data_IF_646894740785
#
_entry.id   IF_646894740785
#
_cell.length_a   1.000
_cell.length_b   1.000
_cell.length_c   1.000
_cell.angle_alpha   90.00
_cell.angle_beta   90.00
_cell.angle_gamma   90.00
#
_symmetry.space_group_name_H-M   'P 1'
#
loop_
_entity.id
_entity.type
_entity.pdbx_description
1 polymer ?
#
# COMPACT_ATOMS: atom_id res chain seq x y z
N UNK A 1 6.99 -54.43 -31.82
CA UNK A 1 7.01 -55.27 -30.60
C UNK A 1 7.78 -54.73 -29.62
N UNK A 2 7.29 -54.22 -28.66
CA UNK A 2 7.97 -53.80 -27.06
C UNK A 2 8.72 -52.35 -27.03
N UNK A 3 8.29 -52.46 -25.55
CA UNK A 3 9.09 -51.00 -24.73
C UNK A 3 10.40 -51.74 -24.69
N UNK A 4 11.46 -50.05 -24.14
CA UNK A 4 12.72 -50.13 -23.51
C UNK A 4 12.70 -48.64 -23.13
N UNK A 5 13.48 -48.81 -21.82
CA UNK A 5 13.37 -47.46 -21.07
C UNK A 5 14.73 -46.46 -21.30
N UNK A 6 14.09 -45.37 -21.40
CA UNK A 6 15.66 -44.06 -21.51
C UNK A 6 15.43 -43.61 -20.13
N UNK A 7 16.52 -43.97 -19.44
CA UNK A 7 17.13 -43.43 -18.04
C UNK A 7 18.14 -41.73 -18.61
N UNK A 8 17.94 -41.42 -17.69
CA UNK A 8 17.65 -39.47 -17.81
C UNK A 8 19.09 -39.41 -17.40
N UNK A 9 20.32 -40.05 -17.79
CA UNK A 9 21.57 -40.08 -17.59
C UNK A 9 22.34 -39.28 -19.11
N UNK A 10 21.90 -39.87 -20.08
CA UNK A 10 22.23 -39.23 -21.75
C UNK A 10 22.29 -38.35 -22.05
N UNK A 11 20.59 -37.75 -21.35
CA UNK A 11 20.31 -36.29 -22.12
C UNK A 11 21.58 -34.81 -21.67
N UNK A 12 22.14 -35.39 -20.88
CA UNK A 12 22.69 -33.99 -20.11
C UNK A 12 24.69 -34.54 -21.03
N UNK A 13 24.64 -35.10 -21.63
CA UNK A 13 26.28 -35.37 -22.10
C UNK A 13 26.15 -34.40 -23.58
N UNK A 14 25.00 -34.60 -24.24
CA UNK A 14 24.97 -34.09 -25.60
C UNK A 14 25.07 -32.34 -26.11
N UNK A 15 24.54 -32.27 -24.85
CA UNK A 15 24.37 -30.33 -24.51
C UNK A 15 25.33 -29.86 -24.43
N UNK A 16 26.83 -30.24 -23.79
CA UNK A 16 27.72 -29.82 -23.36
C UNK A 16 29.04 -29.95 -24.72
N UNK A 17 29.07 -30.88 -25.71
CA UNK A 17 29.73 -30.81 -26.64
C UNK A 17 29.84 -30.09 -27.85
N UNK A 18 28.85 -29.13 -27.40
CA UNK A 18 28.72 -28.43 -28.99
C UNK A 18 29.19 -26.64 -28.67
N UNK A 19 30.10 -26.69 -27.73
CA UNK A 19 30.38 -25.39 -26.52
C UNK A 19 32.14 -25.15 -26.84
N UNK A 20 32.91 -26.06 -26.74
CA UNK A 20 33.88 -26.23 -27.16
C UNK A 20 34.78 -27.19 -27.65
N UNK A 21 35.37 -26.78 -29.11
CA UNK A 21 35.61 -27.25 -30.24
C UNK A 21 37.40 -28.35 -29.77
N UNK A 22 36.80 -29.17 -28.82
CA UNK A 22 37.85 -29.96 -28.65
C UNK A 22 38.27 -31.47 -29.59
N UNK A 23 39.40 -31.32 -30.00
CA UNK A 23 39.31 -32.16 -31.43
C UNK A 23 39.54 -33.88 -30.88
N UNK A 24 39.35 -34.81 -31.51
CA UNK A 24 39.31 -36.87 -31.10
C UNK A 24 40.83 -36.80 -30.44
N UNK A 25 41.72 -36.18 -30.77
CA UNK A 25 43.30 -36.65 -29.93
C UNK A 25 42.79 -35.92 -28.37
N UNK A 26 42.27 -34.61 -28.07
CA UNK A 26 42.37 -34.91 -26.61
C UNK A 26 41.11 -35.26 -26.09
N UNK A 27 39.81 -35.82 -26.30
CA UNK A 27 39.16 -36.39 -25.43
C UNK A 27 40.09 -38.06 -25.77
N UNK A 28 40.77 -38.30 -26.50
CA UNK A 28 41.64 -39.74 -26.26
C UNK A 28 42.16 -39.64 -24.80
N UNK A 29 43.42 -38.89 -24.92
CA UNK A 29 44.21 -38.88 -23.82
C UNK A 29 43.32 -38.31 -22.24
N UNK A 30 42.62 -37.34 -22.25
CA UNK A 30 41.95 -37.51 -21.19
C UNK A 30 40.87 -38.92 -20.75
N UNK A 31 40.25 -39.92 -21.58
CA UNK A 31 40.58 -40.84 -21.32
C UNK A 31 41.23 -42.06 -20.69
N UNK A 32 42.33 -42.20 -20.72
CA UNK A 32 43.83 -42.80 -20.73
C UNK A 32 44.18 -42.36 -19.04
N UNK A 33 43.75 -41.18 -18.76
CA UNK A 33 43.54 -40.58 -17.75
C UNK A 33 42.91 -40.93 -16.26
N UNK A 34 41.68 -41.51 -16.80
CA UNK A 34 40.45 -41.79 -15.62
C UNK A 34 41.11 -43.62 -15.30
N UNK A 35 41.55 -44.24 -16.41
CA UNK A 35 41.15 -45.45 -15.90
C UNK A 35 42.27 -45.39 -14.47
N UNK A 36 43.06 -44.86 -13.95
CA UNK A 36 44.04 -44.90 -13.25
C UNK A 36 43.46 -44.03 -11.72
N UNK A 37 42.21 -44.39 -11.38
CA UNK A 37 41.87 -43.70 -10.34
C UNK A 37 41.39 -44.94 -8.44
N UNK A 38 41.81 -45.07 -8.04
CA UNK A 38 41.33 -45.69 -6.85
C UNK A 38 40.22 -45.65 -6.52
N UNK A 39 39.52 -46.70 -5.67
CA UNK A 39 37.86 -46.91 -6.16
C UNK A 39 37.71 -45.27 -5.13
N UNK A 40 36.94 -44.17 -5.33
CA UNK A 40 36.39 -42.45 -4.56
C UNK A 40 35.75 -43.57 -3.97
N UNK A 41 35.68 -43.28 -2.53
CA UNK A 41 34.57 -43.89 -1.27
C UNK A 41 33.69 -42.61 -1.39
N UNK A 42 32.42 -43.86 -1.67
CA UNK A 42 31.04 -42.60 -1.53
C UNK A 42 31.11 -41.99 -0.66
N UNK A 43 31.06 -40.28 -1.29
CA UNK A 43 30.66 -39.23 -0.15
C UNK A 43 29.45 -39.76 0.59
N UNK A 44 29.26 -39.50 1.83
CA UNK A 44 28.09 -39.44 2.37
C UNK A 44 27.20 -38.28 1.85
N UNK A 45 26.27 -38.26 1.07
CA UNK A 45 24.86 -37.60 0.41
C UNK A 45 24.51 -37.49 2.08
N UNK A 46 24.59 -36.37 2.76
CA UNK A 46 23.85 -36.10 4.07
C UNK A 46 22.38 -35.80 3.54
N UNK A 47 21.53 -37.00 3.32
CA UNK A 47 20.41 -37.07 3.39
C UNK A 47 19.77 -35.78 3.86
N UNK A 48 18.78 -34.73 3.47
CA UNK A 48 18.34 -33.86 3.29
C UNK A 48 17.22 -34.31 4.80
N UNK A 49 17.21 -33.86 6.19
CA UNK A 49 16.40 -34.46 6.91
C UNK A 49 14.61 -34.75 6.94
N UNK A 50 13.98 -35.41 7.30
CA UNK A 50 12.68 -35.81 6.76
C UNK A 50 11.79 -34.12 7.65
N UNK A 51 11.19 -33.61 7.08
CA UNK A 51 10.05 -32.74 7.60
C UNK A 51 9.01 -33.55 8.17
N UNK A 52 8.85 -33.23 9.43
CA UNK A 52 8.13 -33.45 10.97
C UNK A 52 6.99 -32.49 11.87
N UNK A 53 7.67 -31.57 11.74
CA UNK A 53 7.18 -30.20 12.12
C UNK A 53 6.39 -29.00 11.38
N UNK A 54 5.29 -28.24 11.76
CA UNK A 54 4.81 -27.09 11.15
C UNK A 54 4.64 -26.11 11.77
N UNK A 55 5.14 -24.97 10.94
CA UNK A 55 4.99 -23.69 11.59
C UNK A 55 3.70 -22.95 11.17
N UNK A 56 2.80 -22.06 11.56
CA UNK A 56 1.60 -21.51 10.63
C UNK A 56 1.20 -20.23 11.45
N UNK A 57 0.98 -19.61 10.91
CA UNK A 57 0.93 -17.61 11.03
C UNK A 57 -0.40 -17.63 10.14
N UNK A 58 -1.00 -16.45 10.72
CA UNK A 58 -1.64 -15.93 10.01
C UNK A 58 -2.51 -14.75 9.51
N UNK A 59 -2.95 -14.03 8.74
CA UNK A 59 -2.76 -12.65 8.46
C UNK A 59 -4.13 -12.56 8.17
N UNK A 60 -5.21 -11.35 8.45
CA UNK A 60 -6.57 -11.05 8.34
C UNK A 60 -6.76 -10.56 7.23
N UNK A 61 -5.98 -10.59 6.19
CA UNK A 61 -6.73 -10.06 4.74
C UNK A 61 -5.72 -11.15 3.96
N UNK A 62 -6.05 -10.77 2.49
CA UNK A 62 -5.50 -11.93 0.89
C UNK A 62 -3.83 -11.35 1.02
N UNK A 63 -3.21 -12.17 0.43
CA UNK A 63 -2.10 -12.13 0.40
C UNK A 63 -1.70 -11.22 -0.24
N UNK A 64 -2.29 -10.81 -1.64
CA UNK A 64 -1.92 -9.86 -2.03
C UNK A 64 -2.12 -8.61 -1.35
N UNK A 65 -3.42 -8.23 -0.68
CA UNK A 65 -3.59 -6.86 0.27
C UNK A 65 -2.38 -6.68 1.09
N UNK A 66 -1.87 -8.29 1.93
CA UNK A 66 -0.61 -7.81 2.74
C UNK A 66 0.58 -7.09 1.62
N UNK A 67 0.71 -7.92 1.05
CA UNK A 67 2.24 -7.47 -0.07
C UNK A 67 2.41 -6.24 -0.66
N UNK A 68 0.75 -5.84 -0.84
CA UNK A 68 0.89 -4.29 -1.16
C UNK A 68 0.76 -2.58 -0.33
N UNK A 69 0.38 -3.65 0.73
CA UNK A 69 -0.12 -2.76 1.99
C UNK A 69 0.75 -2.50 2.88
N UNK A 70 1.52 -3.56 3.45
CA UNK A 70 2.18 -3.91 4.14
C UNK A 70 3.76 -4.22 3.59
N UNK A 71 3.70 -5.01 3.01
CA UNK A 71 4.85 -5.29 2.18
C UNK A 71 5.94 -5.85 2.77
N UNK A 72 5.75 -6.41 4.37
CA UNK A 72 6.85 -7.00 4.75
C UNK A 72 7.03 -8.27 4.62
N UNK A 73 8.13 -9.74 4.80
CA UNK A 73 7.54 -11.15 4.57
C UNK A 73 8.26 -11.43 6.09
N UNK A 74 7.95 -12.55 6.78
CA UNK A 74 8.42 -13.56 7.44
C UNK A 74 8.96 -14.60 7.08
N UNK A 75 10.14 -14.74 8.30
CA UNK A 75 11.03 -15.44 8.22
C UNK A 75 11.06 -16.49 9.67
N UNK A 76 10.84 -17.86 9.53
CA UNK A 76 11.50 -18.91 10.51
C UNK A 76 13.45 -19.25 10.28
N UNK A 77 13.40 -18.20 11.42
CA UNK A 77 14.81 -18.12 11.89
C UNK A 77 15.25 -19.55 11.99
N UNK A 78 16.54 -19.49 11.51
CA UNK A 78 17.63 -20.28 11.15
C UNK A 78 18.08 -20.92 12.29
N UNK A 79 18.42 -22.21 12.98
CA UNK A 79 19.68 -22.19 13.84
C UNK A 79 20.73 -23.35 13.13
N UNK A 80 21.77 -23.66 14.32
CA UNK A 80 22.96 -24.41 13.94
C UNK A 80 22.35 -25.73 13.63
N UNK A 81 21.11 -26.32 13.76
CA UNK A 81 20.58 -27.45 13.65
C UNK A 81 20.07 -27.84 12.67
N UNK A 82 19.41 -26.46 12.13
CA UNK A 82 18.45 -26.37 10.46
C UNK A 82 18.95 -25.28 10.14
N UNK A 83 19.89 -25.10 9.16
CA UNK A 83 20.37 -23.91 8.58
C UNK A 83 19.28 -23.47 7.15
N UNK A 84 18.46 -24.50 6.89
CA UNK A 84 17.42 -24.43 5.56
C UNK A 84 15.99 -24.55 6.39
N UNK A 85 15.14 -23.85 6.29
CA UNK A 85 13.74 -23.80 5.97
C UNK A 85 12.92 -23.73 4.93
N UNK A 86 12.56 -24.59 4.59
CA UNK A 86 11.17 -24.60 3.72
C UNK A 86 10.62 -23.52 3.31
N UNK A 87 9.94 -23.25 2.15
CA UNK A 87 9.32 -22.20 1.40
C UNK A 87 7.98 -22.14 2.00
N UNK A 88 7.44 -21.08 2.44
CA UNK A 88 6.12 -20.74 2.69
C UNK A 88 4.95 -21.35 2.01
N UNK A 89 4.11 -22.25 2.46
CA UNK A 89 2.81 -22.46 1.76
C UNK A 89 1.91 -21.68 2.00
N UNK A 90 1.32 -20.85 0.98
CA UNK A 90 0.12 -20.10 1.32
C UNK A 90 -0.99 -20.69 1.37
N UNK A 91 -2.06 -20.45 1.58
CA UNK A 91 -3.82 -20.90 1.57
C UNK A 91 -4.52 -19.76 2.91
N UNK A 92 -5.44 -19.74 1.74
CA UNK A 92 -6.56 -18.70 2.01
C UNK A 92 -7.50 -19.35 3.10
N UNK A 93 -8.00 -18.39 4.22
CA UNK A 93 -9.15 -19.16 5.60
C UNK A 93 -10.40 -18.02 5.64
N UNK A 94 -10.84 -18.43 6.68
CA UNK A 94 -12.12 -17.83 6.77
C UNK A 94 -12.06 -16.51 7.05
N UNK A 95 -10.62 -16.11 8.03
CA UNK A 95 -9.95 -14.68 8.29
C UNK A 95 -9.26 -14.02 7.61
N UNK A 96 -8.73 -14.64 6.54
CA UNK A 96 -7.54 -14.18 5.55
C UNK A 96 -6.74 -15.00 4.92
N UNK A 97 -5.38 -14.54 5.25
CA UNK A 97 -4.41 -16.05 4.57
C UNK A 97 -3.41 -16.46 5.81
N UNK A 98 -3.45 -18.15 5.64
CA UNK A 98 -2.60 -18.61 6.77
C UNK A 98 -1.35 -19.30 5.74
N UNK A 99 -0.37 -18.97 5.90
CA UNK A 99 1.06 -19.26 6.14
C UNK A 99 1.72 -20.53 6.57
N UNK A 100 2.20 -21.57 6.32
CA UNK A 100 2.55 -22.87 6.70
C UNK A 100 3.80 -22.83 6.25
N UNK A 101 4.88 -23.12 7.41
CA UNK A 101 6.26 -23.96 7.05
C UNK A 101 6.59 -24.38 7.38
N UNK A 102 7.66 -25.87 6.91
CA UNK A 102 8.15 -27.39 7.58
C UNK A 102 9.14 -27.32 7.76
N UNK A 103 9.54 -27.69 9.04
CA UNK A 103 10.71 -28.02 9.53
C UNK A 103 11.05 -29.73 10.16
N UNK A 104 11.95 -30.12 10.02
CA UNK A 104 12.83 -31.10 10.08
C UNK A 104 13.19 -31.46 11.92
N UNK A 105 13.11 -30.13 12.44
CA UNK A 105 13.74 -30.52 13.81
C UNK A 105 12.69 -29.46 14.87
N UNK A 106 12.65 -29.84 16.28
CA UNK A 106 11.62 -29.34 16.86
C UNK A 106 12.58 -28.69 18.21
N UNK A 107 13.27 -27.66 17.39
CA UNK A 107 13.85 -26.74 18.30
C UNK A 107 13.09 -25.13 18.90
N UNK A 108 13.59 -24.63 19.73
CA UNK A 108 13.34 -23.35 19.83
C UNK A 108 13.49 -22.01 18.64
N UNK A 109 12.75 -21.73 18.00
CA UNK A 109 12.75 -21.07 16.86
C UNK A 109 12.14 -19.69 17.00
N UNK A 110 12.35 -18.66 16.19
CA UNK A 110 11.65 -17.14 16.01
C UNK A 110 11.20 -16.83 14.53
N UNK A 111 10.05 -16.16 14.74
CA UNK A 111 9.19 -15.81 14.01
C UNK A 111 9.59 -14.07 13.89
N UNK A 112 10.41 -13.60 12.36
CA UNK A 112 11.00 -12.47 12.16
C UNK A 112 10.29 -12.18 10.63
N UNK A 113 10.00 -10.81 11.15
CA UNK A 113 9.57 -10.00 9.84
C UNK A 113 9.91 -9.09 9.65
N UNK A 114 10.52 -9.05 8.37
CA UNK A 114 11.73 -8.20 7.46
C UNK A 114 10.80 -7.04 6.34
N UNK A 115 11.30 -5.99 6.29
CA UNK A 115 11.52 -5.72 4.84
C UNK A 115 12.69 -5.52 4.45
N UNK A 116 12.92 -6.60 3.32
CA UNK A 116 14.15 -6.46 2.76
C UNK A 116 15.17 -6.84 3.87
N UNK A 117 16.19 -6.83 4.28
CA UNK A 117 17.06 -7.65 5.54
C UNK A 117 17.05 -7.29 6.73
N UNK A 118 15.72 -6.10 6.60
CA UNK A 118 15.58 -5.18 8.18
C UNK A 118 14.95 -5.79 8.90
N UNK A 119 14.75 -6.01 10.20
CA UNK A 119 14.42 -6.80 11.34
C UNK A 119 13.10 -5.25 11.49
N UNK A 120 12.24 -6.13 11.41
CA UNK A 120 10.82 -4.90 11.79
C UNK A 120 10.45 -4.92 13.64
N UNK A 121 10.20 -4.31 14.53
CA UNK A 121 10.07 -4.55 15.99
C UNK A 121 8.67 -5.45 16.10
N UNK A 122 7.78 -5.62 14.78
CA UNK A 122 6.47 -6.32 14.78
C UNK A 122 6.78 -7.69 15.31
N UNK A 123 8.49 -8.61 15.21
CA UNK A 123 8.91 -9.76 15.08
C UNK A 123 8.88 -9.98 16.33
N UNK A 124 8.55 -11.09 16.49
CA UNK A 124 8.30 -11.64 18.04
C UNK A 124 9.84 -12.11 19.26
N UNK A 125 10.12 -11.77 20.19
CA UNK A 125 11.09 -12.14 20.54
C UNK A 125 11.21 -13.12 21.65
N UNK A 126 10.36 -13.91 21.13
CA UNK A 126 10.14 -15.28 22.09
C UNK A 126 10.45 -16.30 21.12
N UNK A 127 10.64 -17.02 21.26
CA UNK A 127 10.48 -18.60 20.70
C UNK A 127 9.17 -18.92 20.33
N UNK A 128 8.80 -19.67 19.10
CA UNK A 128 7.85 -20.25 19.14
C UNK A 128 7.86 -21.84 18.50
N UNK A 129 6.37 -22.11 19.18
CA UNK A 129 5.87 -23.80 19.05
C UNK A 129 6.06 -24.20 18.14
N UNK A 130 6.86 -25.58 17.53
CA UNK A 130 6.26 -26.63 16.37
C UNK A 130 5.36 -27.07 16.70
N UNK A 131 4.58 -27.62 15.70
CA UNK A 131 3.73 -28.89 16.10
C UNK A 131 4.08 -29.54 15.02
N UNK A 132 3.43 -31.19 15.06
CA UNK A 132 3.79 -32.09 14.45
C UNK A 132 2.86 -31.68 13.09
N UNK A 133 3.21 -31.20 11.75
CA UNK A 133 2.42 -32.23 10.02
C UNK A 133 1.40 -32.62 10.82
N UNK A 134 0.35 -31.74 9.84
CA UNK A 134 -1.06 -31.32 9.93
C UNK A 134 -2.06 -31.19 11.18
N UNK A 135 -0.91 -30.64 12.36
CA UNK A 135 -2.23 -30.20 13.46
C UNK A 135 -2.81 -28.80 13.16
N UNK A 136 -2.42 -28.10 11.95
CA UNK A 136 -3.44 -27.01 11.75
C UNK A 136 -3.50 -25.80 12.68
N UNK A 137 -2.54 -25.86 13.80
CA UNK A 137 -2.75 -24.89 14.38
C UNK A 137 -1.79 -23.71 14.42
N UNK A 138 -2.22 -22.54 14.03
CA UNK A 138 -2.12 -21.39 13.89
C UNK A 138 -1.55 -20.76 15.04
N UNK A 139 -0.20 -20.76 15.73
CA UNK A 139 0.34 -20.10 16.50
C UNK A 139 0.21 -18.59 16.55
N UNK A 140 0.59 -17.89 15.40
CA UNK A 140 0.70 -16.31 15.14
C UNK A 140 -0.43 -15.67 14.49
N UNK A 141 -0.89 -14.79 14.65
CA UNK A 141 -1.75 -13.76 13.76
C UNK A 141 -1.31 -12.63 13.72
N UNK A 142 -1.66 -11.59 12.80
CA UNK A 142 -1.66 -10.32 12.64
C UNK A 142 -2.78 -9.92 11.55
N UNK A 143 -3.18 -8.66 12.12
CA UNK A 143 -4.10 -7.31 11.24
C UNK A 143 -3.15 -6.53 10.60
N UNK A 144 -3.68 -6.73 9.42
CA UNK A 144 -3.13 -4.98 8.86
C UNK A 144 -4.09 -3.84 8.88
N UNK A 145 -4.24 -2.39 9.42
CA UNK A 145 -4.57 -1.87 9.69
C UNK A 145 -3.94 -0.06 8.88
N UNK A 146 -4.83 0.57 8.32
CA UNK A 146 -5.16 1.51 7.65
C UNK A 146 -4.96 2.72 8.59
N UNK A 147 -4.08 3.47 9.34
CA UNK A 147 -4.25 4.60 10.13
C UNK A 147 -5.21 5.71 9.47
N UNK A 148 -5.68 5.99 10.50
CA UNK A 148 -6.78 7.59 9.76
C UNK A 148 -6.42 8.62 11.38
N UNK A 149 -7.13 10.13 10.75
CA UNK A 149 -7.70 10.80 11.43
C UNK A 149 -8.91 11.41 11.48
N UNK A 150 -9.63 11.91 12.44
CA UNK A 150 -10.87 12.64 11.69
C UNK A 150 -10.51 13.75 12.17
N UNK A 151 -11.28 14.62 11.06
CA UNK A 151 -11.86 15.77 10.90
C UNK A 151 -13.24 16.17 10.88
N UNK A 152 -13.95 16.80 11.95
CA UNK A 152 -15.42 17.00 11.85
C UNK A 152 -16.26 15.49 11.45
N UNK A 153 -17.05 15.25 10.79
CA UNK A 153 -17.15 14.35 10.23
C UNK A 153 -16.95 13.32 9.34
N UNK A 154 -15.44 13.74 9.18
CA UNK A 154 -15.04 12.82 8.34
C UNK A 154 -13.22 12.18 8.25
N UNK A 155 -12.92 10.59 8.33
CA UNK A 155 -11.33 10.34 8.17
C UNK A 155 -11.03 10.71 6.61
N UNK A 156 -9.50 11.03 7.43
CA UNK A 156 -8.17 11.50 6.63
C UNK A 156 -7.43 11.02 7.05
N UNK A 157 -6.22 10.49 6.08
CA UNK A 157 -5.21 10.24 6.30
C UNK A 157 -3.92 11.52 6.18
N UNK A 158 -3.39 11.14 7.45
CA UNK A 158 -2.53 12.13 7.79
C UNK A 158 -1.12 11.94 6.25
N UNK A 159 -0.37 13.40 6.30
CA UNK A 159 0.85 13.03 5.21
C UNK A 159 1.91 13.83 5.68
N UNK A 160 1.83 13.95 7.11
CA UNK A 160 2.94 14.58 7.61
C UNK A 160 2.63 13.77 9.40
N UNK A 161 4.26 13.98 10.18
CA UNK A 161 4.38 13.23 11.47
C UNK A 161 4.46 11.80 11.61
N UNK A 162 3.89 11.35 12.72
CA UNK A 162 4.70 9.50 12.68
C UNK A 162 3.64 9.04 13.13
N UNK A 163 3.50 7.75 12.96
CA UNK A 163 2.62 6.36 14.06
C UNK A 163 3.87 5.33 14.97
N UNK A 164 2.94 4.98 15.76
CA UNK A 164 3.20 4.41 16.69
C UNK A 164 2.65 3.22 17.25
N UNK A 165 3.38 2.61 17.03
CA UNK A 165 2.81 0.85 17.72
C UNK A 165 3.17 0.26 18.74
N UNK A 166 2.43 0.31 20.06
CA UNK A 166 2.72 0.33 21.07
C UNK A 166 2.24 -1.71 21.87
N UNK A 167 3.10 -2.28 22.28
CA UNK A 167 2.39 -3.37 22.75
C UNK A 167 3.05 -3.36 24.74
N UNK A 168 2.21 -3.82 25.49
CA UNK A 168 2.78 -3.89 27.33
C UNK A 168 3.09 -2.65 27.64
N UNK A 169 3.12 -1.36 27.07
CA UNK A 169 3.87 -0.35 27.53
C UNK A 169 5.36 0.08 26.69
N UNK A 170 5.46 -0.45 25.91
CA UNK A 170 6.60 -0.46 25.49
C UNK A 170 6.51 -0.37 23.81
N UNK A 171 7.37 0.86 22.97
CA UNK A 171 7.42 1.17 21.37
C UNK A 171 8.18 -0.19 20.98
N UNK A 172 7.29 -0.75 19.97
CA UNK A 172 7.59 -2.01 18.68
C UNK A 172 7.92 -1.16 17.62
N UNK A 173 7.17 -0.59 17.33
CA UNK A 173 7.74 0.22 15.86
C UNK A 173 7.15 1.56 15.63
N UNK A 174 8.28 3.06 15.52
CA UNK A 174 7.84 3.86 14.82
C UNK A 174 7.78 3.78 13.51
N UNK A 175 7.06 4.36 12.81
CA UNK A 175 6.63 4.73 11.63
C UNK A 175 6.83 6.76 11.07
N UNK A 176 7.67 6.88 9.94
CA UNK A 176 7.48 8.42 9.68
C UNK A 176 6.58 8.70 8.78
N UNK A 177 5.61 9.19 8.25
CA UNK A 177 4.81 9.60 7.32
C UNK A 177 5.62 10.63 5.89
N UNK A 178 5.35 10.50 4.52
CA UNK A 178 6.40 10.74 3.93
C UNK A 178 6.62 12.16 2.99
N UNK A 179 5.58 13.36 3.84
CA UNK A 179 5.37 14.65 3.72
C UNK A 179 4.79 14.83 2.21
N UNK A 180 4.85 15.93 1.86
CA UNK A 180 4.92 16.09 0.39
C UNK A 180 3.52 16.34 0.04
N UNK A 181 1.91 15.65 0.63
CA UNK A 181 0.82 15.44 0.65
C UNK A 181 0.54 13.77 0.30
N UNK A 182 1.68 13.42 0.67
CA UNK A 182 1.49 11.66 0.36
C UNK A 182 1.39 11.02 2.00
N UNK A 183 0.82 10.48 1.92
CA UNK A 183 0.30 9.81 3.29
C UNK A 183 0.69 8.09 3.43
N UNK A 184 1.27 7.92 2.18
CA UNK A 184 2.10 6.92 2.62
C UNK A 184 3.60 6.88 4.02
N UNK A 185 4.10 5.32 4.00
CA UNK A 185 4.67 6.01 5.40
C UNK A 185 6.22 4.94 5.55
N UNK A 186 7.21 5.10 6.35
CA UNK A 186 8.18 3.81 6.54
C UNK A 186 8.44 3.70 7.92
N UNK A 187 8.58 1.89 8.22
CA UNK A 187 9.23 2.10 9.41
C UNK A 187 10.37 2.82 9.35
N UNK A 188 11.00 3.44 10.57
CA UNK A 188 12.49 3.95 11.25
C UNK A 188 12.83 2.94 11.40
N UNK A 189 14.16 3.58 12.10
CA UNK A 189 14.97 2.93 12.84
C UNK A 189 14.99 2.65 14.14
N UNK A 190 13.76 3.87 14.93
CA UNK A 190 13.39 3.67 16.42
C UNK A 190 13.07 2.28 17.20
N UNK A 191 13.96 2.04 18.21
CA UNK A 191 13.87 1.31 19.30
C UNK A 191 13.18 2.00 20.54
N UNK A 192 12.42 0.78 21.47
CA UNK A 192 12.02 1.53 22.26
C UNK A 192 12.80 2.64 23.49
N UNK A 193 14.57 1.68 23.16
CA UNK A 193 15.54 2.61 23.71
C UNK A 193 16.23 3.37 23.41
N UNK A 194 16.27 3.77 21.86
CA UNK A 194 16.74 4.88 20.72
C UNK A 194 15.76 5.02 20.01
N UNK A 195 15.29 6.40 20.10
CA UNK A 195 14.68 7.35 18.54
C UNK A 195 16.06 7.46 17.34
N UNK A 196 15.52 7.17 16.42
CA UNK A 196 16.01 7.28 14.79
C UNK A 196 14.97 7.57 13.95
N UNK A 197 15.06 8.40 13.71
CA UNK A 197 13.89 8.49 12.45
C UNK A 197 14.32 8.31 10.80
N UNK A 198 15.58 7.84 10.85
CA UNK A 198 16.45 7.65 9.64
C UNK A 198 15.06 6.55 8.85
N UNK A 199 14.80 6.24 7.75
CA UNK A 199 14.49 5.10 6.84
C UNK A 199 14.95 4.11 7.06
N UNK A 200 14.20 3.35 8.13
CA UNK A 200 14.43 1.47 8.84
C UNK A 200 14.52 0.79 7.25
N UNK A 201 13.59 1.03 6.33
CA UNK A 201 13.18 0.04 5.15
C UNK A 201 12.90 0.65 4.19
N UNK A 202 13.35 0.32 2.85
CA UNK A 202 13.43 0.52 1.50
C UNK A 202 11.92 0.52 0.88
N UNK A 203 10.99 0.22 1.92
CA UNK A 203 9.66 -0.09 1.24
C UNK A 203 8.47 1.31 2.07
N UNK A 204 7.86 2.20 1.02
CA UNK A 204 6.87 2.78 2.02
C UNK A 204 5.12 1.72 1.92
N UNK A 205 4.79 2.04 3.07
CA UNK A 205 3.57 1.38 3.46
C UNK A 205 2.14 1.92 3.62
N UNK A 206 1.38 1.47 3.04
CA UNK A 206 -0.02 2.32 3.67
C UNK A 206 -0.76 1.17 4.82
N UNK A 207 -0.39 0.32 5.48
CA UNK A 207 -0.94 -0.03 6.62
C UNK A 207 0.01 -0.86 7.97
N UNK A 208 -0.35 -0.68 8.72
CA UNK A 208 0.64 -0.72 10.26
C UNK A 208 0.10 -2.44 10.11
N UNK A 209 0.90 -3.49 10.35
CA UNK A 209 0.54 -4.63 11.14
C UNK A 209 0.67 -4.64 12.77
N UNK A 210 -0.64 -5.03 13.28
CA UNK A 210 -0.65 -5.62 14.36
C UNK A 210 -1.09 -6.73 14.94
N UNK A 211 -0.94 -6.90 15.77
CA UNK A 211 -1.08 -8.69 16.75
C UNK A 211 -2.53 -8.77 16.46
N UNK A 212 -3.16 -10.25 16.24
CA UNK A 212 -4.47 -10.50 16.60
C UNK A 212 -3.83 -11.82 18.05
N UNK A 213 -2.94 -12.67 17.18
CA UNK A 213 -2.26 -13.63 18.66
C UNK A 213 -1.07 -14.01 18.37
N UNK A 214 -0.64 -14.28 19.56
CA UNK A 214 0.48 -14.42 20.32
C UNK A 214 0.78 -15.84 20.66
N UNK A 215 1.51 -16.89 20.05
CA UNK A 215 1.37 -18.27 20.80
C UNK A 215 0.10 -18.77 21.00
N UNK A 216 -1.29 -18.86 20.39
CA UNK A 216 -2.13 -19.26 20.15
C UNK A 216 -3.07 -18.17 21.01
N UNK A 217 -2.58 -17.50 21.39
CA UNK A 217 -3.75 -16.76 22.63
C UNK A 217 -4.11 -14.85 21.84
N UNK A 218 -5.02 -14.36 22.19
CA UNK A 218 -5.43 -13.40 21.74
C UNK A 218 -4.61 -12.20 21.94
N UNK A 219 -4.05 -11.23 21.30
CA UNK A 219 -2.97 -9.98 22.13
C UNK A 219 -3.89 -9.15 22.57
N UNK A 220 -3.63 -8.50 24.13
CA UNK A 220 -3.67 -7.29 24.66
C UNK A 220 -3.09 -6.41 24.90
N UNK A 221 -3.52 -4.85 24.75
CA UNK A 221 -2.51 -4.07 25.57
C UNK A 221 -1.54 -3.42 24.00
N UNK A 222 -2.11 -3.65 23.19
CA UNK A 222 -1.32 -2.88 22.01
C UNK A 222 -2.13 -1.80 21.99
N UNK A 223 -1.04 -0.08 21.58
CA UNK A 223 -1.75 0.88 21.18
C UNK A 223 -1.71 1.37 20.00
N UNK A 224 -2.14 2.17 19.19
CA UNK A 224 -1.57 2.73 18.05
C UNK A 224 -1.77 4.19 18.75
N UNK A 225 -0.57 5.19 18.19
CA UNK A 225 -0.80 6.61 18.56
C UNK A 225 -0.14 7.08 17.01
N UNK A 226 -0.76 8.60 16.80
CA UNK A 226 -0.25 9.15 15.55
C UNK A 226 -0.01 10.72 16.52
N UNK A 227 0.92 11.04 16.21
CA UNK A 227 1.99 12.44 16.30
C UNK A 227 2.45 13.27 15.61
N UNK A 228 1.91 14.78 15.38
CA UNK A 228 2.47 15.49 14.57
C UNK A 228 3.82 15.54 14.42
N UNK A 229 4.61 15.82 15.44
CA UNK A 229 6.24 15.33 15.70
C UNK A 229 6.56 14.00 16.52
N UNK A 230 7.80 14.20 16.02
CA UNK A 230 8.16 12.66 16.87
C UNK A 230 8.07 12.88 18.39
N UNK A 231 7.83 12.24 18.54
CA UNK A 231 7.74 11.87 20.17
C UNK A 231 9.37 12.04 21.16
N UNK A 232 9.30 12.93 21.97
CA UNK A 232 10.53 12.79 22.66
C UNK A 232 10.73 11.93 23.74
N UNK A 233 12.17 11.63 23.93
CA UNK A 233 12.58 10.60 24.90
C UNK A 233 11.88 11.05 25.79
N UNK A 234 11.96 11.89 26.62
CA UNK A 234 11.16 11.94 27.87
C UNK A 234 9.47 11.66 28.08
N UNK A 235 8.95 11.93 27.06
CA UNK A 235 7.80 11.37 26.84
C UNK A 235 7.82 9.98 26.89
N UNK A 236 8.48 9.01 25.89
CA UNK A 236 8.53 7.87 25.82
C UNK A 236 8.90 6.75 27.16
N UNK A 237 9.93 7.74 27.70
CA UNK A 237 10.20 7.39 29.63
C UNK A 237 9.33 7.71 29.98
N UNK A 238 8.53 8.32 30.15
CA UNK A 238 7.65 8.38 31.11
C UNK A 238 5.83 8.35 30.66
N UNK A 239 6.01 6.94 29.93
CA UNK A 239 4.64 6.28 29.27
C UNK A 239 3.65 6.08 30.23
N UNK A 240 2.80 6.07 30.33
CA UNK A 240 1.88 5.11 31.13
C UNK A 240 0.32 4.91 30.57
N UNK A 241 -0.49 4.24 30.90
CA UNK A 241 -1.75 4.18 30.46
C UNK A 241 -2.55 5.25 30.38
N UNK A 242 -2.55 6.39 31.11
CA UNK A 242 -3.26 8.13 30.62
C UNK A 242 -2.76 8.31 29.68
N UNK A 243 -1.40 8.62 29.90
CA UNK A 243 -0.46 9.19 28.21
C UNK A 243 -1.24 8.36 26.57
N UNK A 244 -0.80 6.46 26.70
CA UNK A 244 -0.99 5.73 25.56
C UNK A 244 -3.21 6.44 25.46
N UNK A 245 -3.92 6.47 26.77
CA UNK A 245 -5.19 6.83 25.85
C UNK A 245 -5.33 8.01 25.62
N UNK A 246 -4.53 9.31 26.09
CA UNK A 246 -5.16 10.64 25.58
C UNK A 246 -4.45 10.38 24.26
N UNK A 247 -3.40 9.98 23.58
CA UNK A 247 -2.68 9.70 22.74
C UNK A 247 -3.11 9.24 21.51
N UNK A 248 -3.61 7.91 21.80
CA UNK A 248 -3.66 6.66 21.05
C UNK A 248 -5.07 6.06 20.86
N UNK A 249 -4.78 4.68 20.83
CA UNK A 249 -6.23 3.92 20.54
C UNK A 249 -5.99 2.52 21.13
N UNK A 250 -6.43 2.35 22.00
CA UNK A 250 -6.42 0.54 23.13
C UNK A 250 -6.75 -0.33 21.76
N UNK A 251 -6.24 -1.04 21.15
CA UNK A 251 -6.92 -2.21 19.63
C UNK A 251 -7.44 -2.58 20.12
N UNK A 252 -8.56 -3.56 20.13
CA UNK A 252 -9.74 -4.40 20.11
C UNK A 252 -9.83 -5.26 19.12
N UNK A 253 -8.76 -6.60 19.30
CA UNK A 253 -8.92 -7.28 18.54
C UNK A 253 -9.97 -7.73 17.64
N UNK A 254 -11.13 -8.08 18.41
CA UNK A 254 -12.33 -8.56 17.77
C UNK A 254 -13.16 -7.49 17.33
N UNK A 255 -13.14 -6.74 17.62
CA UNK A 255 -13.60 -5.26 16.70
C UNK A 255 -13.30 -4.39 15.09
N UNK A 256 -11.37 -4.61 15.00
CA UNK A 256 -10.77 -5.00 14.00
C UNK A 256 -11.34 -5.79 13.30
N UNK A 257 -11.55 -7.03 13.70
CA UNK A 257 -11.85 -8.47 12.45
C UNK A 257 -13.43 -7.92 11.99
N UNK A 258 -14.38 -7.65 13.31
CA UNK A 258 -15.72 -7.38 12.72
C UNK A 258 -15.89 -6.47 11.81
N UNK A 259 -14.88 -5.20 12.01
CA UNK A 259 -14.80 -4.01 11.03
C UNK A 259 -14.34 -4.01 9.70
N UNK A 260 -12.97 -5.13 9.51
CA UNK A 260 -13.19 -5.94 8.02
C UNK A 260 -13.97 -6.75 7.58
N UNK A 261 -14.96 -7.45 7.87
CA UNK A 261 -16.04 -8.17 7.16
C UNK A 261 -17.10 -7.04 7.52
N UNK A 262 -17.44 -6.27 7.66
CA UNK A 262 -18.78 -5.48 7.46
C UNK A 262 -19.08 -5.47 6.08
N UNK A 263 -19.93 -6.01 5.66
CA UNK A 263 -20.53 -6.32 4.02
C UNK A 263 -21.43 -5.15 3.95
N UNK A 264 -21.04 -4.53 2.20
CA UNK A 264 -21.64 -2.99 2.45
C UNK A 264 -23.60 -3.69 2.25
N UNK A 265 -23.63 -4.44 3.15
CA UNK A 265 -25.49 -4.69 2.68
C UNK A 265 -26.34 -3.71 3.30
N UNK A 266 -26.14 -2.38 3.13
CA UNK A 266 -27.16 -1.62 3.19
C UNK A 266 -27.26 -0.30 1.90
N UNK A 267 -26.70 -0.47 0.88
CA UNK A 267 -25.79 0.52 -0.09
C UNK A 267 -26.23 0.61 -1.53
N UNK A 268 -27.45 -0.10 -1.43
CA UNK A 268 -27.88 -0.38 -3.01
C UNK A 268 -28.46 1.01 -3.79
N UNK A 269 -28.85 1.91 -2.72
CA UNK A 269 -29.35 3.20 -3.36
C UNK A 269 -28.59 4.14 -3.24
N UNK A 270 -27.81 4.86 -2.93
CA UNK A 270 -26.91 6.12 -3.47
C UNK A 270 -26.38 5.70 -4.58
N UNK A 271 -26.75 6.38 -5.96
CA UNK A 271 -26.64 6.47 -7.55
C UNK A 271 -25.35 7.37 -7.42
N UNK A 272 -24.06 7.04 -6.79
CA UNK A 272 -22.90 7.78 -7.37
C UNK A 272 -23.58 8.65 -8.34
N UNK A 273 -23.89 9.77 -8.60
CA UNK A 273 -24.32 10.38 -9.33
C UNK A 273 -22.05 10.70 -9.53
N UNK A 274 -22.24 10.46 -10.74
CA UNK A 274 -21.00 11.08 -11.35
C UNK A 274 -21.38 12.49 -11.91
N UNK A 275 -20.89 13.03 -11.04
CA UNK A 275 -20.58 14.79 -11.34
C UNK A 275 -19.23 14.36 -11.83
N UNK A 276 -19.42 13.73 -13.12
CA UNK A 276 -18.93 14.21 -14.01
C UNK A 276 -18.62 15.81 -14.08
N UNK A 277 -17.24 16.36 -13.29
CA UNK A 277 -17.01 17.48 -13.48
C UNK A 277 -16.86 17.97 -15.17
N UNK A 278 -18.22 18.15 -15.53
CA UNK A 278 -17.99 19.16 -16.53
C UNK A 278 -16.70 20.27 -16.49
N UNK A 279 -15.68 20.01 -16.43
CA UNK A 279 -14.58 21.28 -16.93
C UNK A 279 -15.43 21.68 -18.23
N UNK A 280 -16.23 22.82 -17.93
CA UNK A 280 -16.58 23.90 -19.12
C UNK A 280 -14.84 24.36 -19.28
N UNK A 281 -14.54 23.46 -20.60
CA UNK A 281 -13.47 23.74 -21.22
C UNK A 281 -13.96 24.37 -22.39
N UNK A 282 -13.13 25.39 -22.27
CA UNK A 282 -13.27 26.81 -22.99
C UNK A 282 -13.49 26.27 -24.43
N UNK A 283 -14.87 26.94 -25.35
CA UNK A 283 -15.38 27.11 -26.40
C UNK A 283 -14.23 27.22 -27.45
N UNK A 284 -13.45 26.19 -28.16
CA UNK A 284 -12.72 26.57 -29.33
C UNK A 284 -13.81 26.74 -30.66
N UNK A 285 -13.46 27.59 -31.23
CA UNK A 285 -13.74 27.48 -33.19
C UNK A 285 -12.61 27.19 -34.03
N UNK A 286 -12.55 26.34 -34.68
CA UNK A 286 -11.42 26.40 -36.36
C UNK A 286 -12.59 26.86 -37.15
N UNK A 287 -11.52 27.92 -37.61
CA UNK A 287 -12.02 28.62 -38.96
C UNK A 287 -11.74 27.53 -40.46
N UNK A 288 -13.04 28.16 -40.69
CA UNK A 288 -13.23 27.01 -41.78
C UNK A 288 -13.32 28.13 -43.19
N UNK A 289 -13.73 27.76 -44.42
CA UNK A 289 -13.65 27.83 -45.44
C UNK A 289 -15.11 27.86 -45.56
N UNK A 290 -15.38 28.98 -45.96
CA UNK A 290 -16.99 29.12 -46.68
C UNK A 290 -17.54 28.13 -47.96
N UNK A 291 -18.39 27.83 -47.86
CA UNK A 291 -18.90 26.30 -48.52
C UNK A 291 -18.89 27.08 -50.31
N UNK A 292 -19.78 28.71 -50.09
CA UNK A 292 -20.30 29.16 -51.38
C UNK A 292 -19.02 30.07 -52.22
N UNK A 293 -17.51 30.04 -51.15
CA UNK A 293 -16.76 31.47 -51.69
C UNK A 293 -15.88 30.95 -51.81
N UNK A 294 -15.18 29.58 -50.92
CA UNK A 294 -13.61 29.39 -50.58
C UNK A 294 -13.25 30.27 -50.00
N UNK A 295 -13.97 31.10 -49.45
CA UNK A 295 -12.64 31.86 -48.83
C UNK A 295 -12.70 31.49 -46.81
N UNK A 296 -11.80 31.57 -46.42
CA UNK A 296 -11.67 31.54 -44.81
C UNK A 296 -13.21 32.78 -44.34
N UNK A 297 -13.67 31.88 -43.47
CA UNK A 297 -14.50 32.56 -42.33
C UNK A 297 -14.08 34.23 -41.89
N UNK A 298 -14.46 35.46 -42.18
CA UNK A 298 -14.27 36.83 -41.40
C UNK A 298 -14.82 36.38 -40.11
N UNK A 299 -14.14 37.11 -39.16
CA UNK A 299 -13.94 37.39 -37.76
C UNK A 299 -15.49 38.09 -37.24
N UNK A 300 -16.28 38.87 -38.01
CA UNK A 300 -18.25 39.35 -37.83
C UNK A 300 -18.55 38.14 -37.77
N UNK A 301 -18.34 37.14 -38.83
CA UNK A 301 -18.74 35.75 -39.24
C UNK A 301 -18.84 34.73 -38.67
N UNK A 302 -17.68 34.61 -37.58
CA UNK A 302 -17.52 33.72 -36.39
C UNK A 302 -17.85 34.24 -35.69
N UNK A 303 -17.94 35.80 -35.16
CA UNK A 303 -18.31 36.28 -33.87
C UNK A 303 -20.31 36.29 -33.54
N UNK A 304 -20.80 35.98 -34.67
CA UNK A 304 -22.02 36.23 -34.73
C UNK A 304 -22.49 34.64 -34.65
N UNK A 305 -21.69 33.72 -34.99
CA UNK A 305 -22.39 32.24 -34.68
C UNK A 305 -22.33 32.18 -33.42
N UNK A 306 -21.30 32.98 -32.41
CA UNK A 306 -21.09 32.55 -31.19
C UNK A 306 -22.26 34.01 -29.99
N UNK A 307 -22.86 34.82 -31.03
CA UNK A 307 -23.21 36.23 -30.19
C UNK A 307 -22.77 36.89 -29.86
N UNK A 308 -21.65 36.61 -30.39
CA UNK A 308 -20.47 38.29 -30.12
C UNK A 308 -20.23 39.32 -31.36
N UNK A 309 -19.84 39.93 -30.64
CA UNK A 309 -19.16 41.09 -31.63
C UNK A 309 -17.63 40.67 -32.15
N UNK A 310 -17.61 41.33 -33.33
CA UNK A 310 -16.10 40.90 -33.77
C UNK A 310 -14.66 41.17 -33.36
N UNK A 311 -15.12 42.74 -32.33
CA UNK A 311 -14.22 43.20 -31.42
C UNK A 311 -14.08 42.32 -30.38
N UNK A 312 -15.13 41.71 -29.39
CA UNK A 312 -14.94 40.71 -28.69
C UNK A 312 -14.57 39.59 -28.49
N UNK A 313 -14.82 39.31 -29.80
CA UNK A 313 -14.00 37.65 -30.61
C UNK A 313 -12.23 37.83 -30.91
N UNK A 314 -12.00 39.57 -31.12
CA UNK A 314 -10.35 39.39 -31.01
C UNK A 314 -9.72 39.92 -29.74
N UNK A 315 -10.29 40.52 -28.72
CA UNK A 315 -10.36 40.69 -27.50
C UNK A 315 -9.71 39.22 -26.34
N UNK A 316 -10.14 38.35 -27.13
CA UNK A 316 -10.80 37.09 -26.31
C UNK A 316 -9.42 35.97 -27.09
N UNK A 317 -8.83 36.50 -28.25
CA UNK A 317 -7.42 35.94 -28.71
C UNK A 317 -6.55 36.88 -29.30
N UNK A 318 -5.41 37.30 -28.29
CA UNK A 318 -4.51 38.09 -28.10
C UNK A 318 -3.40 38.13 -29.13
N UNK A 319 -3.14 37.01 -29.54
CA UNK A 319 -2.19 36.54 -30.69
C UNK A 319 -2.79 37.84 -32.12
N UNK A 320 -4.02 38.21 -32.04
CA UNK A 320 -3.95 38.64 -33.47
C UNK A 320 -4.68 40.27 -33.40
N UNK A 321 -4.42 40.94 -32.08
CA UNK A 321 -4.31 42.36 -32.14
C UNK A 321 -3.29 43.07 -33.49
N UNK A 322 -2.04 42.50 -33.32
CA UNK A 322 -0.65 43.04 -33.68
C UNK A 322 -1.00 43.09 -35.09
N UNK A 323 -2.07 41.61 -35.73
CA UNK A 323 -2.43 41.86 -37.02
C UNK A 323 -3.96 40.96 -37.19
N UNK A 324 -5.01 41.68 -37.01
CA UNK A 324 -6.06 40.82 -37.49
C UNK A 324 -6.42 40.28 -38.90
N UNK A 325 -6.00 40.35 -39.56
CA UNK A 325 -5.96 40.25 -41.04
C UNK A 325 -5.17 38.61 -41.28
N UNK A 326 -4.24 38.55 -40.18
CA UNK A 326 -3.41 37.12 -40.15
C UNK A 326 -4.57 35.81 -39.96
N UNK A 327 -5.34 35.89 -39.61
CA UNK A 327 -6.19 34.67 -39.48
C UNK A 327 -6.31 33.72 -40.74
N UNK A 328 -5.96 32.33 -40.11
CA UNK A 328 -5.85 31.39 -41.51
C UNK A 328 -7.36 30.37 -41.02
N UNK A 329 -7.61 29.98 -42.63
CA UNK A 329 -8.59 27.93 -42.58
C UNK A 329 -8.14 27.03 -41.72
N UNK A 330 -8.22 26.79 -40.58
CA UNK A 330 -7.83 25.57 -39.48
C UNK A 330 -7.24 26.05 -38.28
N UNK A 331 -7.28 27.36 -37.97
CA UNK A 331 -6.59 28.18 -36.55
C UNK A 331 -8.12 28.02 -35.97
N UNK A 332 -7.28 28.11 -34.34
CA UNK A 332 -8.35 27.83 -33.39
C UNK A 332 -8.40 29.00 -32.68
N UNK A 333 -9.94 29.64 -32.40
CA UNK A 333 -9.99 30.79 -32.05
C UNK A 333 -10.84 30.47 -30.73
N UNK A 334 -10.59 31.23 -29.63
CA UNK A 334 -11.26 30.89 -28.52
C UNK A 334 -12.18 31.61 -28.37
N UNK A 335 -13.94 31.45 -28.14
CA UNK A 335 -15.22 31.99 -28.37
C UNK A 335 -16.00 31.98 -27.82
N UNK A 336 -15.38 31.39 -26.24
CA UNK A 336 -15.59 31.74 -24.98
C UNK A 336 -14.73 31.36 -23.58
N UNK A 337 -14.32 32.39 -23.20
CA UNK A 337 -13.52 32.46 -22.03
C UNK A 337 -14.67 31.45 -20.92
N UNK A 338 -13.72 30.37 -20.10
CA UNK A 338 -14.21 30.01 -19.19
C UNK A 338 -15.26 31.29 -18.14
N UNK A 339 -16.72 31.10 -17.92
CA UNK A 339 -17.05 32.50 -16.84
C UNK A 339 -15.88 32.48 -16.05
N UNK A 340 -15.85 33.63 -15.35
CA UNK A 340 -15.33 33.51 -14.40
C UNK A 340 -16.27 33.84 -13.38
N UNK A 341 -16.76 32.14 -13.21
CA UNK A 341 -17.62 32.00 -11.78
C UNK A 341 -17.16 33.00 -10.55
N UNK A 342 -17.28 34.51 -10.49
CA UNK A 342 -17.43 34.34 -8.92
C UNK A 342 -17.92 32.58 -8.29
N UNK A 343 -17.50 31.95 -8.57
CA UNK A 343 -17.68 30.65 -7.75
C UNK A 343 -16.16 31.39 -6.24
N UNK A 344 -16.32 31.92 -5.12
CA UNK A 344 -16.29 31.60 -4.11
C UNK A 344 -16.78 29.71 -3.93
N UNK A 345 -15.84 28.93 -4.97
CA UNK A 345 -16.40 27.58 -4.61
C UNK A 345 -16.89 27.06 -3.58
N UNK A 346 -17.69 26.99 -2.72
CA UNK A 346 -17.85 26.20 -1.99
C UNK A 346 -17.25 24.64 -2.24
N UNK A 347 -16.36 24.44 -1.60
CA UNK A 347 -16.00 22.59 -1.74
C UNK A 347 -16.72 22.11 -1.05
N UNK A 348 -17.60 21.24 -1.89
CA UNK A 348 -18.89 20.83 -1.60
C UNK A 348 -18.40 19.19 -1.17
N UNK A 349 -17.75 18.84 0.39
CA UNK A 349 -17.18 18.01 0.72
C UNK A 349 -18.48 17.54 1.58
N UNK A 350 -18.93 16.61 0.55
CA UNK A 350 -20.05 15.59 1.17
C UNK A 350 -20.23 14.60 2.79
N UNK A 351 -20.73 14.58 2.99
CA UNK A 351 -20.03 13.44 4.57
C UNK A 351 -20.45 11.98 4.05
N UNK A 352 -19.66 11.08 4.94
CA UNK A 352 -19.60 9.69 4.25
C UNK A 352 -20.90 8.91 4.32
N UNK A 353 -20.99 7.39 3.99
CA UNK A 353 -21.93 6.95 4.23
C UNK A 353 -22.51 6.62 5.68
N UNK A 354 -20.98 6.50 6.65
CA UNK A 354 -21.07 6.18 7.83
C UNK A 354 -20.47 7.35 8.51
N UNK A 355 -20.99 7.57 9.56
CA UNK A 355 -20.53 8.47 10.82
C UNK A 355 -19.01 7.77 11.12
N UNK A 356 -17.75 8.64 11.05
CA UNK A 356 -16.57 7.97 11.78
C UNK A 356 -16.69 7.23 12.86
N UNK A 357 -16.52 5.84 13.21
CA UNK A 357 -16.36 5.43 14.52
C UNK A 357 -14.67 4.95 15.11
N UNK A 358 -14.25 4.59 15.72
CA UNK A 358 -12.98 4.07 15.81
C UNK A 358 -12.39 2.90 15.16
N UNK A 359 -13.23 2.37 14.72
CA UNK A 359 -12.99 1.30 13.55
C UNK A 359 -14.15 0.95 12.28
N UNK A 360 -13.22 1.60 11.25
CA UNK A 360 -14.43 1.54 10.00
C UNK A 360 -13.83 0.47 8.93
N UNK A 361 -14.46 0.57 8.33
CA UNK A 361 -14.52 -0.42 7.05
C UNK A 361 -14.50 0.42 5.82
N UNK A 362 -13.02 0.41 5.08
CA UNK A 362 -12.56 0.82 4.15
C UNK A 362 -13.50 1.95 2.96
N UNK A 363 -14.47 0.97 2.73
CA UNK A 363 -15.40 1.69 1.62
C UNK A 363 -16.62 2.08 2.34
N UNK A 364 -16.64 2.18 3.75
CA UNK A 364 -17.51 3.07 4.22
C UNK A 364 -16.74 4.35 4.30
N UNK A 365 -15.45 4.02 4.53
CA UNK A 365 -15.03 5.74 5.17
C UNK A 365 -14.57 6.95 3.60
N UNK A 366 -14.90 6.52 2.36
CA UNK A 366 -14.57 7.17 1.32
C UNK A 366 -16.13 8.51 1.15
N UNK A 367 -15.65 9.64 0.85
CA UNK A 367 -16.92 10.52 0.55
C UNK A 367 -16.75 11.21 -0.60
N UNK A 368 -17.16 12.34 -1.70
CA UNK A 368 -17.08 12.92 -2.15
C UNK A 368 -16.94 14.61 -1.72
N UNK A 369 -15.55 15.19 -1.83
CA UNK A 369 -14.54 16.26 -1.44
C UNK A 369 -13.93 17.12 -2.65
N UNK A 370 -14.26 18.41 -3.07
CA UNK A 370 -13.79 18.56 -4.55
C UNK A 370 -12.26 19.42 -3.39
N UNK A 371 -11.05 19.07 -3.67
CA UNK A 371 -9.97 19.67 -3.54
C UNK A 371 -9.62 18.74 -1.77
N UNK A 372 -8.29 19.36 -1.51
CA UNK A 372 -7.49 19.51 -0.53
C UNK A 372 -8.54 19.71 0.76
N UNK A 373 -8.47 19.02 1.81
CA UNK A 373 -8.30 19.82 3.20
C UNK A 373 -7.57 21.21 3.55
N UNK A 374 -8.16 21.88 3.29
CA UNK A 374 -6.91 23.62 2.71
C UNK A 374 -6.62 24.16 4.27
N UNK A 375 -4.86 23.56 4.56
CA UNK A 375 -4.34 24.19 5.55
C UNK A 375 -3.79 22.84 6.39
N UNK A 376 -4.31 22.07 6.21
CA UNK A 376 -4.13 20.60 6.67
C UNK A 376 -3.32 19.97 6.02
N UNK A 377 -2.16 19.09 6.94
CA UNK A 377 -1.27 17.92 6.25
C UNK A 377 -2.44 16.70 6.32
N UNK A 378 -3.38 16.53 5.87
CA UNK A 378 -4.35 15.47 5.93
C UNK A 378 -4.97 15.71 4.47
N UNK A 379 -5.04 14.28 3.91
CA UNK A 379 -5.66 13.85 2.43
C UNK A 379 -7.08 13.24 2.72
N UNK A 380 -7.92 13.74 2.07
CA UNK A 380 -9.29 13.18 2.12
C UNK A 380 -9.73 11.80 1.39
N UNK A 381 -10.22 11.16 1.90
CA UNK A 381 -10.54 10.22 1.33
C UNK A 381 -11.63 10.11 -0.18
N UNK A 382 -11.58 10.46 -0.97
CA UNK A 382 -11.96 10.56 -1.84
C UNK A 382 -12.61 9.69 -2.49
N UNK A 383 -11.63 8.49 -3.38
CA UNK A 383 -12.66 7.41 -3.66
C UNK A 383 -11.85 5.96 -3.04
N UNK A 384 -12.66 4.83 -3.97
CA UNK A 384 -12.67 3.90 -2.87
C UNK A 384 -11.10 2.85 -3.29
N UNK A 385 -10.31 3.69 -4.41
CA UNK A 385 -9.03 3.31 -4.77
C UNK A 385 -7.73 4.01 -3.53
N UNK A 386 -8.33 4.64 -3.18
CA UNK A 386 -7.50 4.98 -1.93
C UNK A 386 -6.74 4.35 -1.23
N UNK A 387 -7.82 3.31 -0.50
CA UNK A 387 -7.98 2.93 0.59
C UNK A 387 -7.55 0.89 0.05
N UNK A 388 -7.01 -0.07 0.30
CA UNK A 388 -7.02 -1.09 0.00
C UNK A 388 -9.02 -1.76 1.10
N UNK A 389 -9.78 -2.28 0.26
CA UNK A 389 -11.42 -2.77 0.66
C UNK A 389 -11.29 -3.71 1.67
N UNK A 390 -9.93 -4.74 1.99
CA UNK A 390 -9.92 -5.73 2.77
C UNK A 390 -9.23 -5.08 4.09
N UNK A 391 -9.27 -4.03 4.15
CA UNK A 391 -8.05 -3.57 5.96
C UNK A 391 -9.35 -2.44 6.62
N UNK A 392 -9.02 -2.87 8.31
CA UNK A 392 -9.78 -2.04 9.05
C UNK A 392 -9.41 -0.48 8.70
N UNK A 393 -9.81 0.20 9.09
CA UNK A 393 -9.28 1.99 8.82
C UNK A 393 -9.94 2.34 10.31
N UNK A 394 -8.33 2.84 10.85
CA UNK A 394 -8.41 2.89 12.54
C UNK A 394 -8.44 4.61 12.58
N UNK A 395 -9.68 5.11 13.35
CA UNK A 395 -9.25 6.00 13.97
C UNK A 395 -8.56 6.30 14.91
N UNK A 396 -7.02 6.99 14.86
CA UNK A 396 -6.29 7.46 15.78
C UNK A 396 -6.61 8.49 17.11
N UNK A 397 -6.76 9.59 15.82
CA UNK A 397 -7.41 10.39 16.93
C UNK A 397 -8.32 11.74 16.38
N UNK A 398 -8.76 12.95 16.92
CA UNK A 398 -9.89 13.76 16.79
C UNK A 398 -8.71 14.99 16.62
N UNK A 399 -8.47 15.45 15.26
CA UNK A 399 -7.70 16.52 14.77
C UNK A 399 -8.78 17.67 15.37
N UNK A 400 -8.34 18.76 15.61
CA UNK A 400 -9.40 19.99 16.28
C UNK A 400 -9.65 20.46 14.85
N UNK A 401 -10.77 20.64 14.43
CA UNK A 401 -11.34 21.91 13.38
C UNK A 401 -10.39 23.06 13.43
N UNK A 402 -9.00 23.20 12.85
CA UNK A 402 -8.75 24.66 12.26
C UNK A 402 -9.55 24.60 11.34
N UNK A 403 -10.91 24.91 11.04
CA UNK A 403 -11.54 25.85 10.19
C UNK A 403 -11.38 25.20 8.46
N UNK A 404 -12.28 24.00 8.76
CA UNK A 404 -12.51 23.63 7.12
C UNK A 404 -14.60 24.19 7.56
N UNK A 405 -14.98 24.35 8.08
CA UNK A 405 -16.08 25.26 8.28
C UNK A 405 -16.19 26.73 8.90
N UNK A 406 -15.28 26.92 9.71
CA UNK A 406 -15.07 28.24 9.84
C UNK A 406 -14.86 29.43 8.94
N UNK A 407 -14.68 29.31 7.80
CA UNK A 407 -14.62 30.37 6.81
C UNK A 407 -16.02 30.69 6.39
N UNK A 408 -17.31 30.14 6.70
CA UNK A 408 -18.93 30.03 6.48
C UNK A 408 -19.68 30.63 7.37
N UNK A 409 -19.09 30.86 8.89
CA UNK A 409 -20.22 31.57 9.55
C UNK A 409 -19.66 33.32 9.45
N UNK A 410 -18.83 33.61 8.96
CA UNK A 410 -18.24 35.23 9.08
C UNK A 410 -19.09 36.61 8.03
N UNK A 411 -19.74 35.57 7.59
CA UNK A 411 -20.48 36.74 6.54
C UNK A 411 -22.28 36.23 6.55
N UNK A 412 -22.86 36.91 7.51
CA UNK A 412 -24.26 36.68 7.22
C UNK A 412 -24.41 37.83 7.83
#
# INVERSE_FOLDING_TARGET
MRRGDFSGSEFVVYTVVKRVGLTKQKLAKARASLDNSNPVKPIPVKSRPDLRFEYTYEIACSDESFRQSVGCHFELAKTEQEALIGDWQVQRSANGTQYTVFSAVDEPKKIVAKVAMRVMGISLPQSVKLHPIGAGIVNEAFIPVTPSVQLGERLGLPTEGYYYHFFNGRLIQEYKLLGDGKWLFYATRSTHEQLNDEQGCNRHQSAILVYWKIGGVEAKGQHLVYLKQQITRKELDSLNDEWLTKHGVLLEVKELLRASKQTESKLANRQVVQHVVEQKSSKVHTVIADINTHQRESWPEIAQQYGLSAKQLLDLNPRYHSNPMGLKVGDRLTVQLPTPNQTVGAVLCEAPLQKPSKYNQASHAFYACGGTFQGTSIKPITSRSVLNSELTVVNLSHASPLDIDDFHTKYR
#
